data_IF_214153491006
#
_entry.id   IF_214153491006
#
_cell.length_a   1.000
_cell.length_b   1.000
_cell.length_c   1.000
_cell.angle_alpha   90.00
_cell.angle_beta   90.00
_cell.angle_gamma   90.00
#
_symmetry.space_group_name_H-M   'P 1'
#
loop_
_entity.id
_entity.type
_entity.pdbx_description
1 polymer ?
#
# COMPACT_ATOMS: atom_id res chain seq x y z
N UNK A 1 38.18 -67.22 23.75
CA UNK A 1 37.85 -66.85 22.28
C UNK A 1 36.62 -65.80 22.67
N UNK A 2 37.31 -64.96 22.61
CA UNK A 2 36.51 -63.29 23.01
C UNK A 2 35.87 -62.79 21.76
N UNK A 3 35.00 -63.30 21.31
CA UNK A 3 34.36 -61.86 20.29
C UNK A 3 34.25 -60.50 20.42
N UNK A 4 34.97 -60.00 20.09
CA UNK A 4 34.53 -58.45 19.81
C UNK A 4 33.65 -57.52 18.52
N UNK A 5 32.77 -57.25 19.66
CA UNK A 5 31.48 -56.98 18.91
C UNK A 5 31.65 -55.15 19.22
N UNK A 6 32.06 -54.83 17.59
CA UNK A 6 32.38 -53.65 17.06
C UNK A 6 30.40 -52.87 16.19
N UNK A 7 30.33 -52.03 17.40
CA UNK A 7 29.57 -51.45 17.44
C UNK A 7 29.86 -50.39 16.57
N UNK A 8 28.97 -49.94 14.84
CA UNK A 8 29.05 -48.66 14.23
C UNK A 8 28.14 -48.06 14.60
N UNK A 9 28.59 -46.31 15.02
CA UNK A 9 27.47 -45.31 15.38
C UNK A 9 27.84 -44.88 14.27
N UNK A 10 26.35 -44.85 13.03
CA UNK A 10 26.08 -43.69 12.19
C UNK A 10 25.72 -42.80 13.07
N UNK A 11 26.52 -41.76 12.69
CA UNK A 11 26.12 -39.96 12.84
C UNK A 11 25.40 -39.75 11.63
N UNK A 12 23.95 -39.70 11.73
CA UNK A 12 23.08 -38.93 10.74
C UNK A 12 23.42 -37.57 11.13
N UNK A 13 24.30 -36.58 10.49
CA UNK A 13 23.76 -35.33 9.76
C UNK A 13 23.12 -35.19 9.20
N UNK A 14 22.09 -34.61 10.17
CA UNK A 14 20.39 -33.80 9.50
C UNK A 14 21.41 -32.03 8.90
N UNK A 15 20.97 -32.32 7.06
CA UNK A 15 20.97 -30.96 6.53
C UNK A 15 19.72 -30.04 7.16
N UNK A 16 20.12 -29.17 7.97
CA UNK A 16 19.38 -28.22 8.26
C UNK A 16 18.91 -27.65 6.96
N UNK A 17 18.22 -27.28 6.22
CA UNK A 17 18.03 -25.93 5.26
C UNK A 17 17.84 -24.80 6.10
N UNK A 18 18.88 -23.76 5.76
CA UNK A 18 19.19 -22.46 6.02
C UNK A 18 17.76 -22.13 5.23
N UNK A 19 16.60 -21.15 5.83
CA UNK A 19 16.10 -20.16 4.94
C UNK A 19 16.68 -19.34 4.75
N UNK A 20 17.37 -18.90 3.13
CA UNK A 20 18.28 -17.44 2.85
C UNK A 20 17.01 -16.60 2.65
N UNK A 21 17.75 -14.82 3.02
CA UNK A 21 16.29 -13.98 2.40
C UNK A 21 17.42 -13.35 1.86
N UNK A 22 16.84 -12.94 0.40
CA UNK A 22 17.75 -12.06 -0.69
C UNK A 22 16.40 -10.64 -0.81
N UNK A 23 17.32 -9.64 -0.40
CA UNK A 23 16.35 -8.40 -0.52
C UNK A 23 17.41 -7.61 -1.59
N UNK A 24 16.09 -6.86 -2.47
CA UNK A 24 16.38 -6.07 -3.66
C UNK A 24 15.67 -4.64 -3.26
N UNK A 25 16.54 -3.40 -3.49
CA UNK A 25 16.10 -2.52 -3.42
C UNK A 25 15.36 -2.01 -4.36
N UNK A 26 14.22 -2.28 -4.31
CA UNK A 26 12.89 -1.72 -5.44
C UNK A 26 13.07 -0.45 -5.96
N UNK A 27 13.10 0.63 -5.06
CA UNK A 27 12.89 2.10 -5.05
C UNK A 27 12.68 2.98 -3.94
N UNK A 28 13.52 4.28 -4.21
CA UNK A 28 13.58 5.01 -3.12
C UNK A 28 13.05 6.50 -3.67
N UNK A 29 11.74 6.92 -2.52
CA UNK A 29 11.06 8.03 -3.16
C UNK A 29 12.08 9.34 -1.79
N UNK A 30 11.67 10.27 -2.72
CA UNK A 30 12.46 11.54 -2.16
C UNK A 30 10.72 12.48 -1.60
N UNK A 31 10.39 12.88 -0.93
CA UNK A 31 8.90 13.63 -0.06
C UNK A 31 10.35 15.00 0.27
N UNK A 32 8.98 15.93 0.26
CA UNK A 32 8.69 17.18 0.56
C UNK A 32 9.23 17.29 1.97
N UNK A 33 9.09 16.43 2.97
CA UNK A 33 9.21 16.43 4.66
C UNK A 33 9.87 15.18 5.04
N UNK A 34 9.58 15.16 6.91
CA UNK A 34 10.42 14.07 7.26
C UNK A 34 8.73 12.79 7.57
N UNK A 35 9.22 11.87 7.02
CA UNK A 35 8.20 10.58 6.88
C UNK A 35 8.35 10.07 8.37
N UNK A 36 6.52 10.78 8.78
CA UNK A 36 6.47 10.26 10.13
C UNK A 36 5.92 8.55 9.87
N UNK A 37 5.28 8.32 9.28
CA UNK A 37 4.80 7.08 9.40
C UNK A 37 4.33 6.74 7.94
N UNK A 38 4.26 5.56 7.31
CA UNK A 38 4.04 4.84 6.08
C UNK A 38 2.92 3.90 6.23
N UNK A 39 2.20 3.86 5.26
CA UNK A 39 0.60 2.81 5.03
C UNK A 39 0.83 2.33 3.40
N UNK A 40 0.35 1.24 3.10
CA UNK A 40 -0.22 0.48 1.88
C UNK A 40 -1.42 0.58 1.84
N UNK A 41 -1.70 -0.14 1.08
CA UNK A 41 -3.37 -0.77 0.61
C UNK A 41 -2.77 -2.32 0.44
N UNK A 42 -3.99 -3.33 0.68
CA UNK A 42 -3.36 -4.55 0.74
C UNK A 42 -3.24 -5.02 -0.60
N UNK A 43 -3.55 -4.45 -1.81
CA UNK A 43 -3.15 -4.84 -3.21
C UNK A 43 -1.84 -4.06 -3.91
N UNK A 44 -1.08 -3.49 -2.77
CA UNK A 44 0.26 -3.05 -2.83
C UNK A 44 -0.12 -1.48 -3.61
N UNK A 45 -1.28 -1.45 -4.76
CA UNK A 45 -1.59 -0.09 -5.39
C UNK A 45 -1.15 1.06 -4.61
N UNK A 46 -0.90 1.39 -3.94
CA UNK A 46 -1.32 2.64 -2.98
C UNK A 46 -0.42 2.56 -1.68
N UNK A 47 0.30 3.61 -2.21
CA UNK A 47 1.44 4.19 -0.89
C UNK A 47 1.21 5.26 0.11
N UNK A 48 0.19 5.59 1.14
CA UNK A 48 0.28 6.73 1.74
C UNK A 48 1.53 7.13 2.61
N UNK A 49 2.08 8.47 3.06
CA UNK A 49 3.53 8.76 3.74
C UNK A 49 2.71 9.92 4.25
N UNK A 50 2.54 9.67 5.39
CA UNK A 50 2.35 11.09 6.94
C UNK A 50 3.56 11.91 6.81
N UNK A 51 3.24 13.31 6.47
CA UNK A 51 4.56 14.01 6.49
C UNK A 51 3.75 15.16 7.30
N UNK A 52 4.51 15.99 8.40
CA UNK A 52 3.97 17.01 8.73
C UNK A 52 3.05 17.89 8.25
N UNK A 53 1.49 18.01 8.43
CA UNK A 53 0.61 18.73 7.95
C UNK A 53 0.37 18.15 6.38
N UNK A 54 0.51 16.75 6.30
CA UNK A 54 -0.25 16.07 5.21
C UNK A 54 -0.02 14.62 4.74
N UNK A 55 -0.78 14.34 4.54
CA UNK A 55 -0.60 12.72 3.55
C UNK A 55 -0.36 12.54 2.03
N UNK A 56 0.44 12.01 1.51
CA UNK A 56 1.15 12.23 0.25
C UNK A 56 0.71 10.20 -0.20
N UNK A 57 -0.22 10.53 -1.24
CA UNK A 57 -0.58 9.59 -2.23
C UNK A 57 0.08 9.13 -3.08
N UNK A 58 1.00 7.94 -3.19
CA UNK A 58 1.93 7.62 -4.12
C UNK A 58 0.68 5.79 -4.82
N UNK A 59 1.10 5.98 -6.50
CA UNK A 59 1.11 4.45 -6.75
C UNK A 59 1.69 4.10 -6.88
N UNK A 60 1.81 2.80 -6.94
CA UNK A 60 2.90 1.46 -6.66
C UNK A 60 4.35 1.78 -7.68
N UNK A 61 3.92 2.70 -8.58
CA UNK A 61 5.07 2.62 -10.29
C UNK A 61 5.20 4.67 -10.44
N UNK A 62 4.23 5.45 -9.45
CA UNK A 62 4.63 6.68 -9.78
C UNK A 62 5.95 7.08 -8.52
N UNK A 63 6.97 7.99 -9.43
CA UNK A 63 7.66 9.27 -8.64
C UNK A 63 7.42 10.24 -7.62
N UNK A 64 6.10 10.66 -8.00
CA UNK A 64 5.16 11.76 -7.40
C UNK A 64 3.83 11.25 -6.88
N UNK A 65 3.64 12.23 -5.93
CA UNK A 65 2.20 11.53 -5.56
C UNK A 65 1.09 11.98 -6.08
N UNK A 66 0.42 11.38 -6.22
CA UNK A 66 -1.33 11.17 -7.02
C UNK A 66 -1.69 12.29 -6.42
N UNK A 67 -2.08 12.48 -5.02
CA UNK A 67 -2.69 13.26 -4.13
C UNK A 67 -2.15 14.00 -3.04
N UNK A 68 -2.68 14.54 -2.57
CA UNK A 68 -2.01 15.55 -1.04
C UNK A 68 -3.51 16.00 -0.35
N UNK A 69 -3.56 15.10 0.98
CA UNK A 69 -4.41 15.17 1.65
C UNK A 69 -4.17 16.20 2.90
N UNK A 70 -4.67 17.49 3.04
CA UNK A 70 -3.90 18.17 4.37
C UNK A 70 -4.71 17.93 5.67
N UNK A 71 -4.04 17.85 6.76
CA UNK A 71 -4.12 17.37 7.77
C UNK A 71 -3.73 18.13 9.01
N UNK A 72 -3.62 17.76 10.01
CA UNK A 72 -3.15 18.48 11.21
C UNK A 72 -1.51 18.24 11.53
N UNK A 73 -0.62 19.36 11.30
CA UNK A 73 0.72 18.80 12.08
C UNK A 73 0.67 18.43 12.73
N UNK A 74 0.30 17.53 14.28
CA UNK A 74 0.07 17.15 15.34
C UNK A 74 0.33 15.57 15.25
N UNK A 75 -0.07 14.83 13.69
CA UNK A 75 -0.89 13.71 13.86
C UNK A 75 1.19 12.83 13.59
N UNK A 76 1.33 11.88 14.39
CA UNK A 76 2.64 11.26 14.51
C UNK A 76 2.63 9.57 13.67
N UNK A 77 1.29 9.20 13.60
CA UNK A 77 0.86 7.55 13.24
C UNK A 77 -0.25 7.57 12.28
N UNK A 78 -0.54 6.95 11.41
CA UNK A 78 -1.12 6.71 10.69
C UNK A 78 -1.25 5.13 10.01
N UNK A 79 -2.94 4.63 9.91
CA UNK A 79 -2.72 3.35 9.27
C UNK A 79 -4.33 2.95 8.15
N UNK A 80 -3.63 2.05 7.13
CA UNK A 80 -5.08 2.26 6.30
C UNK A 80 -6.03 1.18 6.52
N UNK A 81 -7.21 1.11 7.04
CA UNK A 81 -8.04 0.30 6.75
C UNK A 81 -9.08 -0.24 5.82
N UNK A 82 -8.46 -0.84 4.76
CA UNK A 82 -9.01 -0.96 3.27
C UNK A 82 -10.36 -1.31 3.11
N UNK A 83 -11.13 -2.38 4.62
CA UNK A 83 -12.19 -2.71 4.33
C UNK A 83 -13.52 -1.13 4.09
N UNK A 84 -12.78 -0.14 5.01
CA UNK A 84 -13.27 0.50 5.18
C UNK A 84 -13.72 1.98 4.17
N UNK A 85 -12.19 1.88 3.56
CA UNK A 85 -12.00 3.01 2.73
C UNK A 85 -11.60 3.80 4.03
N UNK A 86 -10.74 3.77 4.93
CA UNK A 86 -10.27 4.56 6.05
C UNK A 86 -8.68 4.78 6.14
N UNK A 87 -7.99 5.87 6.16
CA UNK A 87 -7.06 6.48 6.91
C UNK A 87 -7.38 7.18 8.11
N UNK A 88 -6.78 6.10 9.39
CA UNK A 88 -7.09 6.49 10.95
C UNK A 88 -5.37 6.70 11.27
N UNK A 89 -5.72 8.58 11.42
CA UNK A 89 -4.52 9.06 11.69
C UNK A 89 -4.63 9.55 13.18
N UNK A 90 -3.64 9.40 14.24
CA UNK A 90 -3.01 9.09 15.84
C UNK A 90 -2.29 10.43 16.00
N UNK A 91 -2.55 11.09 17.02
CA UNK A 91 -1.57 12.34 17.88
C UNK A 91 -1.25 11.42 19.73
N UNK A 92 -0.26 11.29 19.41
CA UNK A 92 -0.15 10.82 20.99
C UNK A 92 0.21 12.02 21.68
N UNK A 93 0.63 13.15 21.09
CA UNK A 93 0.59 14.61 21.78
C UNK A 93 -0.75 15.28 22.32
N UNK A 94 -1.90 15.18 21.34
CA UNK A 94 -2.66 15.80 21.22
C UNK A 94 -3.99 14.64 22.20
N UNK A 95 -3.61 13.27 21.71
CA UNK A 95 -4.54 12.06 22.56
C UNK A 95 -5.61 12.48 21.42
N UNK A 96 -5.48 12.48 20.30
CA UNK A 96 -6.69 12.32 19.25
C UNK A 96 -6.61 11.57 18.01
N UNK A 97 -7.75 11.10 17.76
CA UNK A 97 -7.60 9.83 17.16
C UNK A 97 -8.71 10.94 15.28
N UNK A 98 -8.37 10.57 13.89
CA UNK A 98 -8.79 11.28 13.27
C UNK A 98 -9.19 9.96 11.90
N UNK A 99 -10.34 9.91 11.21
CA UNK A 99 -11.06 9.05 10.16
C UNK A 99 -11.38 9.51 9.00
N UNK A 100 -10.42 9.86 8.29
CA UNK A 100 -10.47 10.04 6.78
C UNK A 100 -10.94 9.06 5.72
N UNK A 101 -12.29 9.27 5.08
CA UNK A 101 -12.68 8.35 4.09
C UNK A 101 -11.74 8.87 2.82
N UNK A 102 -10.86 8.02 2.13
CA UNK A 102 -10.26 7.76 0.55
C UNK A 102 -11.03 7.51 -0.49
N UNK A 103 -12.31 7.85 -1.25
CA UNK A 103 -12.74 7.08 -2.60
C UNK A 103 -11.32 7.77 -3.62
N UNK A 104 -11.61 6.73 -4.25
CA UNK A 104 -10.74 6.88 -5.43
C UNK A 104 -11.81 7.04 -6.40
N UNK A 105 -11.50 8.54 -6.98
CA UNK A 105 -11.99 8.94 -8.28
C UNK A 105 -11.42 8.97 -9.20
N UNK A 106 -11.81 7.84 -10.10
CA UNK A 106 -11.39 7.52 -11.84
C UNK A 106 -12.06 8.19 -12.70
N UNK A 107 -10.95 9.51 -13.57
CA UNK A 107 -11.26 10.31 -14.69
C UNK A 107 -11.27 9.64 -15.54
N UNK A 108 -12.97 8.93 -15.83
CA UNK A 108 -13.06 8.19 -17.42
C UNK A 108 -13.11 9.08 -18.24
N UNK A 109 -12.42 9.00 -19.43
CA UNK A 109 -12.43 10.19 -20.83
C UNK A 109 -13.43 9.20 -21.34
N UNK A 110 -14.14 9.92 -21.78
CA UNK A 110 -15.59 9.39 -22.98
C UNK A 110 -15.32 9.62 -24.31
N UNK A 111 -13.96 10.66 -24.66
CA UNK A 111 -13.24 11.13 -26.01
C UNK A 111 -13.39 9.93 -27.15
N UNK A 112 -14.11 9.87 -28.36
CA UNK A 112 -14.03 8.90 -29.16
C UNK A 112 -14.75 7.36 -28.84
N UNK A 113 -15.62 7.43 -27.87
CA UNK A 113 -16.98 6.16 -27.13
C UNK A 113 -17.90 7.02 -28.21
N UNK A 114 -18.83 5.87 -28.61
CA UNK A 114 -19.96 6.27 -29.10
C UNK A 114 -20.99 6.89 -27.71
N UNK A 115 -21.79 7.70 -27.98
CA UNK A 115 -22.68 8.10 -27.35
C UNK A 115 -24.03 8.42 -27.14
N UNK A 116 -25.10 8.32 -26.66
CA UNK A 116 -26.24 8.53 -27.48
C UNK A 116 -27.35 10.12 -26.41
N UNK A 117 -27.55 11.04 -26.59
CA UNK A 117 -27.78 11.96 -25.56
C UNK A 117 -27.73 13.11 -26.75
N UNK A 118 -27.89 14.05 -25.60
CA UNK A 118 -27.07 15.55 -26.00
C UNK A 118 -25.96 15.92 -25.63
N UNK A 119 -24.93 16.29 -26.26
CA UNK A 119 -23.37 16.30 -25.68
C UNK A 119 -23.54 17.43 -24.45
N UNK A 120 -24.50 18.41 -24.40
CA UNK A 120 -24.38 19.42 -23.18
C UNK A 120 -25.35 19.12 -22.16
N UNK A 121 -25.51 17.58 -21.95
CA UNK A 121 -26.03 17.23 -20.90
C UNK A 121 -25.67 17.25 -19.69
N UNK A 122 -26.20 17.51 -18.55
CA UNK A 122 -26.06 17.85 -17.07
C UNK A 122 -25.45 16.57 -16.44
N UNK A 123 -25.66 15.62 -16.62
CA UNK A 123 -25.19 14.08 -16.63
C UNK A 123 -24.88 13.52 -17.51
N UNK A 124 -23.70 12.80 -17.17
CA UNK A 124 -23.57 11.67 -17.63
C UNK A 124 -23.43 10.00 -17.19
N UNK A 125 -24.05 9.03 -17.83
CA UNK A 125 -23.62 8.07 -17.31
C UNK A 125 -22.62 6.76 -18.34
N UNK A 126 -21.40 6.83 -17.59
CA UNK A 126 -20.54 5.40 -18.67
C UNK A 126 -21.38 3.87 -18.56
N UNK A 127 -21.37 3.04 -19.24
CA UNK A 127 -21.33 2.08 -19.54
C UNK A 127 -20.32 1.30 -20.14
N UNK A 128 -19.86 0.33 -19.05
CA UNK A 128 -18.52 -0.46 -19.22
C UNK A 128 -19.45 -1.52 -19.82
N UNK A 129 -19.24 -2.20 -20.39
CA UNK A 129 -19.52 -3.51 -21.31
C UNK A 129 -18.99 -4.69 -21.72
N UNK A 130 -18.84 -5.95 -21.60
CA UNK A 130 -17.38 -7.00 -21.79
C UNK A 130 -18.15 -7.81 -22.53
N UNK A 131 -18.16 -7.30 -23.89
CA UNK A 131 -18.41 -8.35 -25.43
C UNK A 131 -17.59 -9.45 -25.35
N UNK A 132 -17.73 -10.70 -24.53
CA UNK A 132 -17.23 -11.89 -24.73
C UNK A 132 -17.88 -12.42 -26.00
#
# INVERSE_FOLDING_TARGET
MYALIFSLVISANGLAATVGVEATRLKQLSVDGPPLDVATSTDGKLMFVLVPGEVLIYSDLGDHPLNRIPVDTHFDRMTFAEKLDLLILSSNSNKTVDMVRIDLISDVSIDGSPYKGKADALVTIAVFDDYQ
#
